data_IF_231522368431
#
_entry.id   IF_231522368431
#
_cell.length_a   1.000
_cell.length_b   1.000
_cell.length_c   1.000
_cell.angle_alpha   90.00
_cell.angle_beta   90.00
_cell.angle_gamma   90.00
#
_symmetry.space_group_name_H-M   'P 1'
#
loop_
_entity.id
_entity.type
_entity.pdbx_description
1 polymer ?
#
# COMPACT_ATOMS: atom_id res chain seq x y z
N UNK A 1 9.50 -9.99 11.30
CA UNK A 1 9.69 -9.89 12.95
C UNK A 1 11.30 -10.92 13.02
N UNK A 2 12.20 -10.27 13.25
CA UNK A 2 13.38 -11.34 13.00
C UNK A 2 13.70 -12.98 14.02
N UNK A 3 12.62 -12.63 14.95
CA UNK A 3 12.45 -13.20 16.71
C UNK A 3 11.30 -14.18 16.47
N UNK A 4 9.92 -13.40 16.78
CA UNK A 4 8.89 -13.60 16.74
C UNK A 4 8.20 -13.87 15.10
N UNK A 5 8.95 -14.20 14.45
CA UNK A 5 7.86 -14.69 12.86
C UNK A 5 7.33 -13.77 12.03
N UNK A 6 6.27 -14.20 11.98
CA UNK A 6 5.15 -13.14 10.99
C UNK A 6 4.68 -12.90 11.82
N UNK A 7 4.03 -11.58 12.13
CA UNK A 7 2.89 -11.22 12.93
C UNK A 7 2.03 -10.45 11.85
N UNK A 8 0.86 -11.03 12.87
CA UNK A 8 -0.52 -10.54 12.01
C UNK A 8 -0.69 -8.93 12.56
N UNK A 9 -1.51 -8.56 11.12
CA UNK A 9 -1.99 -6.99 11.42
C UNK A 9 -2.52 -6.65 13.05
N UNK A 10 -3.56 -7.51 13.02
CA UNK A 10 -4.08 -7.22 13.98
C UNK A 10 -3.29 -7.42 15.51
N UNK A 11 -2.13 -7.28 15.55
CA UNK A 11 -1.19 -7.23 16.71
C UNK A 11 -0.84 -5.51 16.40
N UNK A 12 -0.43 -5.41 15.68
CA UNK A 12 -0.02 -4.06 15.70
C UNK A 12 -0.33 -2.91 15.21
N UNK A 13 -1.73 -2.90 14.48
CA UNK A 13 -2.40 -2.01 13.58
C UNK A 13 -2.87 -0.88 14.67
N UNK A 14 -3.42 -1.45 15.57
CA UNK A 14 -3.64 -0.38 16.64
C UNK A 14 -2.87 0.97 17.64
N UNK A 15 -1.70 -0.03 17.62
CA UNK A 15 -0.48 0.54 17.85
C UNK A 15 -0.03 2.19 16.73
N UNK A 16 0.05 1.33 14.99
CA UNK A 16 0.76 2.27 14.34
C UNK A 16 -0.16 3.29 14.40
N UNK A 17 -1.47 3.17 14.60
CA UNK A 17 -2.73 4.72 13.93
C UNK A 17 -2.04 5.13 15.19
N UNK A 18 -2.01 4.68 16.57
CA UNK A 18 -1.82 5.61 17.74
C UNK A 18 -0.83 6.67 17.40
N UNK A 19 0.20 5.96 17.05
CA UNK A 19 1.55 6.33 17.25
C UNK A 19 2.02 7.36 15.62
N UNK A 20 1.26 7.22 14.87
CA UNK A 20 0.94 7.89 13.21
C UNK A 20 2.28 7.00 12.45
N UNK A 21 2.49 5.77 12.68
CA UNK A 21 3.30 4.91 11.75
C UNK A 21 2.20 4.31 10.92
N UNK A 22 1.08 4.37 10.73
CA UNK A 22 0.29 3.64 10.26
C UNK A 22 0.17 4.50 8.88
N UNK A 23 0.99 5.74 8.65
CA UNK A 23 0.74 6.35 7.38
C UNK A 23 1.99 6.01 6.55
N UNK A 24 3.44 6.06 7.30
CA UNK A 24 4.57 5.43 6.47
C UNK A 24 4.16 3.85 6.26
N UNK A 25 3.61 3.18 6.90
CA UNK A 25 4.05 1.85 6.41
C UNK A 25 2.54 1.35 5.04
N UNK A 26 1.17 2.17 5.34
CA UNK A 26 0.68 2.21 4.02
C UNK A 26 1.47 2.86 2.88
N UNK A 27 1.60 3.96 3.08
CA UNK A 27 2.96 4.58 1.69
C UNK A 27 3.66 3.34 1.50
N UNK A 28 4.32 2.65 2.31
CA UNK A 28 5.41 1.33 1.80
C UNK A 28 4.28 0.49 1.15
N UNK A 29 3.64 -0.11 1.56
CA UNK A 29 2.54 -1.34 1.02
C UNK A 29 2.09 -0.68 0.04
N UNK A 30 1.40 0.57 -0.50
CA UNK A 30 0.99 1.35 -1.74
C UNK A 30 1.92 0.70 -2.62
N UNK A 31 3.10 1.83 -2.52
CA UNK A 31 4.29 1.47 -3.52
C UNK A 31 4.58 0.12 -3.48
N UNK A 32 4.69 -0.49 -2.46
CA UNK A 32 4.95 -2.41 -2.99
C UNK A 32 4.13 -2.94 -3.72
N UNK A 33 2.43 -2.57 -3.51
CA UNK A 33 1.51 -3.52 -4.28
C UNK A 33 1.63 -2.65 -5.60
N UNK A 34 1.72 -1.44 -5.77
CA UNK A 34 1.42 -0.59 -7.02
C UNK A 34 2.87 -1.68 -8.37
N UNK A 35 4.17 -1.62 -7.45
CA UNK A 35 5.28 -2.45 -8.30
C UNK A 35 4.50 -4.12 -8.41
N UNK A 36 3.87 -4.53 -7.40
CA UNK A 36 4.41 -6.31 -7.64
C UNK A 36 2.99 -6.53 -8.88
N UNK A 37 2.12 -5.89 -8.88
CA UNK A 37 0.99 -5.47 -9.67
C UNK A 37 1.21 -4.89 -11.20
N UNK A 38 2.76 -4.54 -11.22
CA UNK A 38 3.08 -3.57 -12.73
C UNK A 38 3.82 -4.84 -12.77
N UNK A 39 4.42 -5.59 -12.32
CA UNK A 39 5.83 -7.03 -12.39
C UNK A 39 4.28 -8.13 -13.03
N UNK A 40 3.42 -8.45 -12.42
CA UNK A 40 2.43 -9.16 -12.62
C UNK A 40 1.88 -9.31 -14.13
N UNK A 41 1.38 -7.46 -14.89
CA UNK A 41 1.25 -7.32 -15.63
C UNK A 41 1.96 -7.23 -17.01
N UNK A 42 3.36 -7.03 -16.72
CA UNK A 42 4.67 -7.49 -17.75
C UNK A 42 5.06 -8.91 -17.74
N UNK A 43 4.86 -9.39 -16.91
CA UNK A 43 4.76 -10.98 -16.69
C UNK A 43 3.99 -11.66 -17.61
N UNK A 44 2.82 -11.73 -16.82
CA UNK A 44 1.37 -12.39 -17.56
C UNK A 44 0.52 -11.43 -18.68
N UNK A 45 0.45 -10.51 -18.95
CA UNK A 45 -0.21 -9.62 -19.64
C UNK A 45 -1.22 -9.27 -19.24
N UNK A 46 -2.07 -9.94 -17.89
CA UNK A 46 -3.63 -9.82 -17.93
C UNK A 46 -3.45 -8.76 -16.29
N UNK A 47 -4.03 -7.66 -16.57
CA UNK A 47 -4.38 -6.72 -15.40
C UNK A 47 -5.10 -7.25 -14.53
N UNK A 48 -4.22 -8.01 -13.55
CA UNK A 48 -4.67 -7.96 -12.18
C UNK A 48 -5.12 -6.59 -11.51
N UNK A 49 -6.36 -6.43 -10.70
CA UNK A 49 -6.64 -5.38 -9.60
C UNK A 49 -6.15 -5.83 -8.61
N UNK A 50 -5.06 -4.80 -8.18
CA UNK A 50 -4.44 -5.09 -6.57
C UNK A 50 -5.50 -3.65 -5.53
N UNK A 51 -5.95 -4.10 -4.53
CA UNK A 51 -6.87 -3.55 -3.60
C UNK A 51 -5.83 -3.34 -2.73
N UNK A 52 -5.43 -1.69 -1.84
CA UNK A 52 -4.86 -1.91 -0.49
C UNK A 52 -5.47 -1.04 0.09
N UNK A 53 -5.72 -1.60 1.39
CA UNK A 53 -6.58 -1.27 2.78
C UNK A 53 -5.53 0.04 3.39
N UNK A 54 -7.17 1.08 3.43
CA UNK A 54 -6.27 2.35 4.11
C UNK A 54 -6.82 2.24 5.54
N UNK A 55 -6.75 3.10 6.22
CA UNK A 55 -6.23 3.73 7.84
C UNK A 55 -7.15 4.75 7.75
N UNK A 56 -8.10 5.14 8.97
CA UNK A 56 -9.02 6.57 8.82
C UNK A 56 -7.91 7.52 9.08
N UNK A 57 -6.91 7.14 9.64
CA UNK A 57 -5.74 8.16 10.35
C UNK A 57 -5.42 8.59 8.40
N UNK A 58 -4.83 7.56 8.02
CA UNK A 58 -4.12 8.18 6.52
C UNK A 58 -5.10 8.69 6.01
N UNK A 59 -6.35 8.71 5.49
CA UNK A 59 -7.36 9.50 4.91
C UNK A 59 -7.16 10.92 5.46
N UNK A 60 -7.28 10.93 6.72
CA UNK A 60 -7.37 12.66 7.51
C UNK A 60 -6.12 12.82 7.28
N UNK A 61 -4.70 12.42 7.19
CA UNK A 61 -3.80 13.26 6.77
C UNK A 61 -3.93 14.17 5.68
N UNK A 62 -4.57 14.25 4.62
CA UNK A 62 -4.96 14.69 3.69
C UNK A 62 -3.31 14.54 2.83
N UNK A 63 -2.27 14.14 2.34
CA UNK A 63 -1.42 13.65 2.26
C UNK A 63 -1.54 12.16 1.12
N UNK A 64 -2.76 11.47 1.11
CA UNK A 64 -2.80 10.23 0.52
C UNK A 64 -2.68 10.42 -1.27
N UNK A 65 -3.69 11.26 -1.50
CA UNK A 65 -3.22 12.03 -3.47
C UNK A 65 -2.25 11.66 -3.97
N UNK A 66 -1.19 12.33 -2.97
CA UNK A 66 0.31 12.58 -3.38
C UNK A 66 1.13 11.22 -3.83
N UNK A 67 0.55 10.52 -2.51
CA UNK A 67 1.09 9.57 -1.96
C UNK A 67 0.35 7.84 -3.26
N UNK A 68 -0.80 8.30 -3.61
CA UNK A 68 -1.13 7.26 -4.67
C UNK A 68 -0.81 7.40 -5.85
N UNK A 69 -0.92 9.13 -6.17
CA UNK A 69 0.11 10.02 -7.36
C UNK A 69 1.35 9.07 -7.55
N UNK A 70 2.56 9.46 -6.73
CA UNK A 70 3.88 9.19 -6.29
C UNK A 70 3.88 7.54 -6.50
N UNK A 71 2.97 6.26 -6.23
CA UNK A 71 3.33 5.05 -6.31
C UNK A 71 2.82 4.43 -7.33
N UNK A 72 1.77 5.12 -8.21
CA UNK A 72 1.34 5.06 -9.65
C UNK A 72 2.49 5.21 -10.58
N UNK A 73 3.09 6.58 -10.43
CA UNK A 73 4.29 7.07 -11.09
C UNK A 73 5.12 6.50 -11.67
N UNK A 74 5.85 6.21 -10.03
CA UNK A 74 7.33 5.10 -9.59
C UNK A 74 6.64 3.51 -10.25
N UNK A 75 5.78 3.52 -10.39
CA UNK A 75 5.51 2.23 -10.76
C UNK A 75 5.15 1.65 -12.21
N UNK A 76 4.50 2.79 -12.74
CA UNK A 76 4.03 2.83 -14.00
C UNK A 76 2.46 1.64 -14.14
N UNK A 77 2.01 1.46 -12.85
CA UNK A 77 1.34 0.83 -13.02
C UNK A 77 -0.42 1.75 -13.48
N UNK A 78 -1.23 1.16 -14.29
CA UNK A 78 -2.70 2.01 -14.68
C UNK A 78 -3.72 2.40 -13.38
N UNK A 79 -4.07 3.45 -13.56
CA UNK A 79 -4.33 3.47 -12.24
C UNK A 79 -5.83 2.73 -12.08
N UNK A 80 -6.48 2.41 -12.52
CA UNK A 80 -7.26 1.13 -12.91
C UNK A 80 -7.17 0.13 -12.77
N UNK A 81 -6.12 0.05 -12.51
CA UNK A 81 -5.80 -1.50 -11.59
C UNK A 81 -5.18 -1.67 -10.47
N UNK A 82 -5.84 -0.20 -9.98
CA UNK A 82 -5.58 -0.06 -8.08
C UNK A 82 -7.19 0.28 -7.46
N UNK A 83 -7.52 -0.48 -6.33
CA UNK A 83 -8.72 0.26 -5.56
C UNK A 83 -8.26 0.11 -4.11
N UNK A 84 -8.71 1.06 -3.35
CA UNK A 84 -8.11 1.80 -2.20
C UNK A 84 -9.31 1.83 -1.53
#
# INVERSE_FOLDING_TARGET
HPVEGLIPPGRFIALAEQSGHIVPIGAWALQTACRQARQWLDTYGDGLMVAVNLSAVQFADGNLFNTVTEALTRSGLPSSLLEL
#
